data_IF_733432216566
#
_entry.id   IF_733432216566
#
_cell.length_a   1.000
_cell.length_b   1.000
_cell.length_c   1.000
_cell.angle_alpha   90.00
_cell.angle_beta   90.00
_cell.angle_gamma   90.00
#
_symmetry.space_group_name_H-M   'P 1'
#
loop_
_entity.id
_entity.type
_entity.pdbx_description
1 polymer ?
#
# COMPACT_ATOMS: atom_id res chain seq x y z
N UNK A 1 -3.68 35.53 11.25
CA UNK A 1 -4.82 34.60 9.81
C UNK A 1 -4.12 33.42 9.76
N UNK A 2 -3.60 32.30 10.10
CA UNK A 2 -2.91 31.01 10.09
C UNK A 2 -3.61 30.23 9.24
N UNK A 3 -3.40 30.27 8.18
CA UNK A 3 -3.16 29.12 7.26
C UNK A 3 -2.97 28.07 7.27
N UNK A 4 -3.32 26.63 7.53
CA UNK A 4 -3.07 25.80 7.89
C UNK A 4 -3.47 25.15 6.50
N UNK A 5 -2.69 25.09 5.72
CA UNK A 5 -2.74 24.65 4.42
C UNK A 5 -2.23 23.35 4.06
N UNK A 6 -2.60 21.93 3.87
CA UNK A 6 -2.50 20.77 3.53
C UNK A 6 -1.77 20.10 4.64
N UNK A 7 -1.50 19.97 5.98
CA UNK A 7 -0.63 19.64 6.84
C UNK A 7 -0.60 18.16 7.06
N UNK A 8 -1.92 17.27 6.41
CA UNK A 8 -2.56 16.15 6.34
C UNK A 8 -1.44 15.22 5.42
N UNK A 9 -1.57 15.74 4.11
CA UNK A 9 -0.82 14.48 2.72
C UNK A 9 0.77 14.73 3.94
N UNK A 10 1.44 15.31 3.81
CA UNK A 10 2.43 15.67 4.50
C UNK A 10 2.96 14.85 5.61
N UNK A 11 2.21 14.88 6.29
CA UNK A 11 1.80 14.34 8.03
C UNK A 11 1.93 12.73 7.29
N UNK A 12 0.98 12.37 6.70
CA UNK A 12 0.71 10.83 6.40
C UNK A 12 2.20 10.18 5.31
N UNK A 13 2.58 11.03 4.60
CA UNK A 13 3.75 10.59 3.66
C UNK A 13 4.78 10.14 4.51
N UNK A 14 5.20 11.34 5.58
CA UNK A 14 6.32 11.46 6.33
C UNK A 14 5.93 10.31 7.69
N UNK A 15 4.98 9.91 8.03
CA UNK A 15 5.02 9.00 9.14
C UNK A 15 5.17 7.87 8.49
N UNK A 16 4.55 7.35 7.04
CA UNK A 16 4.82 6.22 5.83
C UNK A 16 6.24 5.91 5.90
N UNK A 17 6.87 7.08 5.93
CA UNK A 17 8.39 6.93 5.38
C UNK A 17 8.78 6.39 6.19
N UNK A 18 8.62 6.81 7.68
CA UNK A 18 9.42 6.61 8.98
C UNK A 18 9.42 4.94 9.03
N UNK A 19 8.32 4.63 8.97
CA UNK A 19 7.34 3.21 9.60
C UNK A 19 8.51 2.46 8.00
N UNK A 20 8.41 2.81 6.89
CA UNK A 20 9.69 1.71 6.29
C UNK A 20 10.65 1.69 6.05
N UNK A 21 11.43 2.82 6.61
CA UNK A 21 12.69 2.94 7.39
C UNK A 21 12.77 2.08 8.46
N UNK A 22 12.17 2.70 9.50
CA UNK A 22 12.29 1.28 10.71
C UNK A 22 12.31 0.16 10.30
N UNK A 23 10.81 -0.29 9.40
CA UNK A 23 11.22 -1.82 8.68
C UNK A 23 12.47 -2.38 8.04
N UNK A 24 12.93 -1.30 7.44
CA UNK A 24 14.18 -1.59 6.51
C UNK A 24 13.70 -1.69 5.01
N UNK A 25 12.75 -1.70 4.76
CA UNK A 25 11.52 -1.62 3.70
C UNK A 25 12.00 -0.34 2.33
N UNK A 26 12.95 -1.01 1.35
CA UNK A 26 13.70 -0.26 0.67
C UNK A 26 12.60 -0.04 -0.99
N UNK A 27 11.74 -0.10 -0.69
CA UNK A 27 10.66 -0.07 -1.96
C UNK A 27 10.71 2.05 -2.28
N UNK A 28 10.52 2.45 -3.79
CA UNK A 28 10.61 3.75 -3.84
C UNK A 28 9.60 4.10 -3.41
N UNK A 29 9.77 5.37 -2.75
CA UNK A 29 8.33 6.14 -2.83
C UNK A 29 7.84 7.41 -3.55
N UNK A 30 7.14 6.88 -4.11
CA UNK A 30 6.98 8.13 -5.33
C UNK A 30 5.23 8.73 -4.96
N UNK A 31 5.21 10.12 -4.86
CA UNK A 31 3.70 10.80 -4.72
C UNK A 31 2.97 11.24 -6.04
N UNK A 32 2.02 10.95 -5.98
CA UNK A 32 1.39 10.69 -6.84
C UNK A 32 0.50 12.03 -7.72
N UNK A 33 0.63 12.90 -6.61
CA UNK A 33 0.26 14.43 -7.18
C UNK A 33 1.73 14.75 -7.74
N UNK A 34 2.66 14.41 -7.90
CA UNK A 34 3.92 14.79 -8.23
C UNK A 34 4.03 14.26 -9.67
N UNK A 35 3.27 13.15 -10.02
CA UNK A 35 3.24 12.01 -11.76
C UNK A 35 2.88 13.17 -12.64
N UNK A 36 3.92 13.33 -13.77
CA UNK A 36 2.88 14.14 -14.94
C UNK A 36 1.89 13.55 -15.32
N UNK A 37 0.85 13.41 -15.24
CA UNK A 37 -0.60 13.18 -15.51
C UNK A 37 -1.40 14.15 -15.57
N UNK A 38 -2.72 13.53 -16.07
CA UNK A 38 -3.96 14.60 -16.12
C UNK A 38 -4.29 14.35 -14.60
N UNK A 39 -4.48 14.87 -13.83
CA UNK A 39 -5.26 15.15 -12.24
C UNK A 39 -6.46 15.40 -12.48
N UNK A 40 -6.93 15.62 -13.93
CA UNK A 40 -8.29 15.58 -13.90
C UNK A 40 -9.52 14.01 -13.90
N UNK A 41 -8.61 12.84 -14.05
CA UNK A 41 -8.54 11.57 -14.65
C UNK A 41 -9.15 11.21 -13.05
N UNK A 42 -9.63 10.27 -12.96
CA UNK A 42 -10.64 9.50 -11.49
C UNK A 42 -10.37 7.86 -11.74
N UNK A 43 -10.24 7.51 -10.41
CA UNK A 43 -10.29 5.89 -10.16
C UNK A 43 -9.53 5.09 -11.31
N UNK A 44 -9.50 3.96 -12.05
CA UNK A 44 -9.26 3.13 -12.84
C UNK A 44 -8.51 3.47 -13.73
N UNK A 45 -8.79 5.23 -14.15
CA UNK A 45 -8.47 6.38 -15.37
C UNK A 45 -6.95 6.40 -14.90
N UNK A 46 -6.98 7.05 -13.32
CA UNK A 46 -6.22 8.00 -13.08
C UNK A 46 -4.75 6.88 -12.66
N UNK A 47 -5.42 5.52 -12.11
CA UNK A 47 -4.34 4.49 -11.99
C UNK A 47 -3.32 3.79 -13.14
N UNK A 48 -4.58 3.85 -14.12
CA UNK A 48 -3.62 3.65 -15.60
C UNK A 48 -2.63 4.78 -16.08
N UNK A 49 -3.01 5.98 -15.95
CA UNK A 49 -2.08 7.21 -16.67
C UNK A 49 -0.82 7.12 -15.39
N UNK A 50 -1.04 6.56 -14.18
CA UNK A 50 -0.12 6.41 -13.22
C UNK A 50 1.20 5.28 -13.27
N UNK A 51 0.56 4.62 -13.56
CA UNK A 51 1.54 3.22 -14.66
C UNK A 51 1.69 3.73 -15.93
N UNK A 52 1.14 4.27 -16.90
CA UNK A 52 2.01 4.40 -17.84
C UNK A 52 3.59 5.30 -17.70
N UNK A 53 2.79 6.73 -17.57
CA UNK A 53 3.79 7.34 -17.04
C UNK A 53 5.07 6.99 -16.01
N UNK A 54 4.76 6.33 -15.30
CA UNK A 54 6.16 5.63 -14.44
C UNK A 54 7.15 4.38 -15.45
N UNK A 55 5.75 3.75 -16.24
CA UNK A 55 6.37 2.70 -17.00
C UNK A 55 6.76 1.22 -16.18
N UNK A 56 5.62 1.37 -15.17
CA UNK A 56 5.16 0.50 -14.81
C UNK A 56 3.99 -0.60 -15.42
N UNK A 57 4.55 -2.19 -15.28
CA UNK A 57 4.10 -3.46 -15.97
C UNK A 57 3.28 -4.28 -15.15
N UNK A 58 3.25 -4.00 -13.73
CA UNK A 58 2.49 -4.41 -12.41
C UNK A 58 1.62 -3.52 -11.74
N UNK A 59 0.63 -3.56 -11.34
CA UNK A 59 -0.39 -2.95 -10.01
C UNK A 59 -0.91 -3.95 -9.25
N UNK A 60 -0.61 -3.26 -7.95
CA UNK A 60 -0.85 -4.33 -7.25
C UNK A 60 -1.95 -3.37 -6.28
N UNK A 61 -2.98 -4.36 -5.94
CA UNK A 61 -4.05 -3.48 -5.27
C UNK A 61 -4.20 -4.97 -3.76
N UNK A 62 -4.66 -4.20 -2.86
CA UNK A 62 -5.61 -5.08 -1.62
C UNK A 62 -6.88 -5.82 -2.42
N UNK A 63 -7.02 -6.68 -2.07
CA UNK A 63 -7.53 -7.69 -2.20
C UNK A 63 -9.17 -7.16 -1.86
N UNK A 64 -9.34 -6.34 -0.68
CA UNK A 64 -11.04 -5.59 -0.85
C UNK A 64 -11.21 -4.46 -1.51
N UNK A 65 -10.02 -4.55 -3.11
CA UNK A 65 -10.24 -3.23 -3.79
C UNK A 65 -10.69 -4.31 -4.90
N UNK A 66 -10.70 -5.61 -5.27
CA UNK A 66 -11.54 -6.30 -5.78
C UNK A 66 -12.71 -5.89 -6.89
N UNK A 67 -13.44 -5.34 -6.23
CA UNK A 67 -15.07 -4.96 -6.87
C UNK A 67 -14.79 -3.52 -7.59
N UNK A 68 -13.58 -2.59 -7.21
CA UNK A 68 -13.19 -2.10 -8.19
C UNK A 68 -12.50 -1.51 -9.41
N UNK A 69 -12.17 -2.70 -9.42
CA UNK A 69 -11.22 -3.02 -11.21
C UNK A 69 -11.55 -3.95 -12.01
N UNK A 70 -11.28 -4.13 -13.19
CA UNK A 70 -11.70 -5.33 -13.82
C UNK A 70 -10.23 -5.75 -14.38
N UNK A 71 -9.49 -7.12 -14.28
CA UNK A 71 -7.92 -6.94 -14.72
C UNK A 71 -8.27 -7.22 -16.14
N UNK A 72 -9.25 -7.34 -17.48
CA UNK A 72 -9.14 -7.21 -18.45
C UNK A 72 -9.06 -5.97 -19.04
N UNK A 73 -9.30 -5.06 -18.00
CA UNK A 73 -9.51 -3.23 -18.06
C UNK A 73 -8.03 -3.25 -17.89
N UNK A 74 -7.53 -3.10 -16.92
CA UNK A 74 -6.16 -2.87 -17.15
C UNK A 74 -5.12 -4.03 -18.38
N UNK A 75 -5.47 -5.05 -18.76
CA UNK A 75 -4.57 -5.70 -19.46
C UNK A 75 -4.60 -5.02 -20.76
N UNK A 76 -6.11 -4.24 -21.13
CA UNK A 76 -5.93 -3.76 -22.71
C UNK A 76 -4.97 -2.78 -22.30
N UNK A 77 -5.01 -1.88 -21.39
CA UNK A 77 -3.70 -0.91 -21.51
C UNK A 77 -2.09 -1.81 -21.32
N UNK A 78 -2.04 -2.76 -21.26
CA UNK A 78 -0.56 -3.34 -20.91
C UNK A 78 -0.36 -3.30 -19.64
N UNK A 79 -0.97 -3.02 -18.87
CA UNK A 79 -0.78 -3.32 -17.13
C UNK A 79 -1.77 -4.24 -16.81
N UNK A 80 -0.99 -5.28 -15.55
CA UNK A 80 -1.04 -6.46 -15.31
C UNK A 80 -1.38 -6.19 -13.84
N UNK A 81 -2.70 -6.28 -13.37
CA UNK A 81 -3.92 -5.87 -12.31
C UNK A 81 -3.49 -7.63 -11.25
N UNK A 82 -2.60 -7.13 -9.86
CA UNK A 82 -2.44 -7.88 -8.98
C UNK A 82 -3.65 -7.66 -7.44
N UNK A 83 -3.96 -8.63 -6.96
CA UNK A 83 -3.98 -8.52 -6.13
C UNK A 83 -3.42 -9.22 -4.77
N UNK A 84 -3.24 -8.64 -4.39
CA UNK A 84 -1.92 -8.94 -2.61
C UNK A 84 -3.18 -9.49 -1.34
N UNK A 85 -3.39 -10.72 -1.50
CA UNK A 85 -3.85 -11.37 0.05
C UNK A 85 -3.14 -11.65 0.98
N UNK A 86 -2.73 -11.24 2.13
CA UNK A 86 -2.05 -11.88 3.36
C UNK A 86 -2.59 -12.91 3.66
N UNK A 87 -1.51 -14.11 3.84
CA UNK A 87 -1.71 -15.56 4.69
C UNK A 87 -2.27 -14.92 6.10
N UNK A 88 -3.02 -16.22 6.56
CA UNK A 88 -3.23 -15.87 8.28
C UNK A 88 -1.96 -16.66 8.43
N UNK A 89 -2.03 -15.77 9.78
CA UNK A 89 -0.64 -15.85 11.21
C UNK A 89 -0.68 -15.39 12.19
N UNK A 90 -0.76 -15.99 13.84
CA UNK A 90 -1.13 -15.29 14.56
C UNK A 90 0.53 -14.99 15.31
N UNK A 91 0.46 -13.65 16.11
CA UNK A 91 1.49 -13.31 17.10
C UNK A 91 1.01 -13.02 18.34
N UNK A 92 1.77 -12.83 19.77
CA UNK A 92 1.08 -12.88 21.06
C UNK A 92 0.64 -11.41 20.97
N UNK A 93 -0.31 -11.34 21.46
CA UNK A 93 -1.33 -9.49 21.35
C UNK A 93 -1.27 -10.08 23.18
N UNK A 94 -0.39 -9.81 23.83
CA UNK A 94 -0.54 -9.50 25.90
C UNK A 94 -1.06 -10.91 26.06
N UNK A 95 -1.84 -10.96 27.33
CA UNK A 95 -2.32 -12.47 27.46
C UNK A 95 -4.14 -12.61 26.79
N UNK A 96 -4.63 -11.86 25.94
CA UNK A 96 -5.91 -12.16 25.54
C UNK A 96 -5.92 -12.78 24.55
N UNK A 97 -6.94 -13.51 23.78
CA UNK A 97 -7.29 -13.91 22.37
C UNK A 97 -6.81 -13.25 21.18
N UNK A 98 -6.33 -14.43 20.49
CA UNK A 98 -5.69 -13.42 19.11
C UNK A 98 -6.78 -12.47 18.64
N UNK A 99 -6.85 -11.57 17.87
CA UNK A 99 -7.52 -10.50 17.16
C UNK A 99 -7.06 -10.40 15.94
N UNK A 100 -7.10 -11.36 14.75
CA UNK A 100 -6.42 -11.13 13.30
C UNK A 100 -6.87 -9.86 12.73
N UNK A 101 -6.13 -9.04 11.53
CA UNK A 101 -6.47 -8.25 10.76
C UNK A 101 -6.36 -6.75 11.45
N UNK A 102 -5.65 -6.71 12.78
CA UNK A 102 -5.46 -5.26 13.54
C UNK A 102 -3.92 -4.67 12.43
N UNK A 103 -4.09 -3.36 12.80
CA UNK A 103 -2.75 -1.96 12.21
C UNK A 103 -1.69 -2.39 12.25
N UNK A 104 -0.91 -2.21 11.38
CA UNK A 104 0.50 -2.38 11.69
C UNK A 104 0.82 -1.85 12.11
N UNK A 105 0.99 -0.70 13.26
CA UNK A 105 0.77 -0.42 14.93
C UNK A 105 1.20 -1.50 15.68
N UNK A 106 -0.35 -2.74 15.61
CA UNK A 106 -0.16 -3.87 16.46
C UNK A 106 1.16 -4.94 16.56
N UNK A 107 1.37 -4.75 14.99
CA UNK A 107 2.30 -5.90 15.10
C UNK A 107 3.50 -4.94 15.21
N UNK A 108 4.03 -3.61 15.04
CA UNK A 108 5.11 -3.14 15.34
C UNK A 108 5.59 -3.47 17.41
N UNK A 109 3.79 -3.35 17.68
CA UNK A 109 4.18 -2.96 19.17
C UNK A 109 4.33 -4.17 20.01
N UNK A 110 4.39 -5.58 19.02
CA UNK A 110 4.39 -7.02 19.84
C UNK A 110 5.31 -7.88 19.30
N UNK A 111 5.92 -7.28 18.00
CA UNK A 111 7.10 -8.10 17.50
C UNK A 111 8.09 -7.50 17.20
N UNK A 112 9.28 -7.89 16.89
CA UNK A 112 10.84 -7.83 16.23
C UNK A 112 10.49 -7.03 15.18
N UNK A 113 10.89 -5.82 14.68
CA UNK A 113 11.29 -5.60 13.18
C UNK A 113 11.78 -6.87 12.46
N UNK A 114 12.60 -7.95 12.45
CA UNK A 114 13.04 -9.05 12.24
C UNK A 114 11.84 -9.87 11.96
N UNK A 115 10.64 -10.60 12.82
CA UNK A 115 9.47 -11.25 13.08
C UNK A 115 8.33 -10.29 11.59
N UNK A 116 8.63 -8.96 12.15
CA UNK A 116 7.77 -8.11 11.02
C UNK A 116 7.92 -8.41 9.77
N UNK A 117 9.26 -8.49 9.36
CA UNK A 117 9.78 -8.68 7.89
C UNK A 117 9.43 -9.78 7.37
N UNK A 118 9.40 -10.69 8.62
CA UNK A 118 8.79 -12.46 8.03
C UNK A 118 7.57 -12.66 7.98
N UNK A 119 6.67 -11.52 8.69
CA UNK A 119 5.56 -11.37 7.79
C UNK A 119 5.18 -10.35 6.57
N UNK A 120 5.35 -9.75 6.72
CA UNK A 120 5.32 -8.97 5.27
C UNK A 120 5.97 -9.70 4.23
N UNK A 121 6.35 -10.78 4.11
CA UNK A 121 6.59 -11.46 2.82
C UNK A 121 5.25 -13.04 3.14
N UNK A 122 4.75 -13.13 4.09
CA UNK A 122 2.95 -14.16 4.34
C UNK A 122 2.49 -13.46 3.12
N UNK A 123 2.54 -13.24 2.21
CA UNK A 123 1.39 -13.16 0.88
C UNK A 123 1.43 -13.67 -0.21
N UNK A 124 0.29 -13.66 -1.37
CA UNK A 124 0.18 -14.47 -2.27
C UNK A 124 -0.70 -13.16 -3.26
N UNK A 125 -0.18 -13.46 -4.65
CA UNK A 125 -1.19 -12.16 -5.89
C UNK A 125 -1.84 -13.45 -6.44
N UNK A 126 -3.19 -12.85 -6.58
CA UNK A 126 -4.03 -13.04 -7.58
C UNK A 126 -3.97 -12.77 -8.28
#
# INVERSE_FOLDING_TARGET
MRIFTFMRPLYIYNSLKQIVQFLGIETNMIVSSEVSIDHSLKSKAKVIAICKEIGADIYINSVGGKSLYDVNEFKKEGVNLRFLITEFFEYKQFGNQFVPWLSILDKMMFNSVYKIREYLNKYFLV
#
